data_IF_684934118711
#
_entry.id   IF_684934118711
#
_cell.length_a   1.000
_cell.length_b   1.000
_cell.length_c   1.000
_cell.angle_alpha   90.00
_cell.angle_beta   90.00
_cell.angle_gamma   90.00
#
_symmetry.space_group_name_H-M   'P 1'
#
loop_
_entity.id
_entity.type
_entity.pdbx_description
1 polymer ?
#
# COMPACT_ATOMS: atom_id res chain seq x y z
N UNK A 1 3.54 12.12 -46.16
CA UNK A 1 2.39 11.02 -45.72
C UNK A 1 2.42 10.22 -44.54
N UNK A 2 1.77 10.19 -43.18
CA UNK A 2 1.29 10.78 -42.23
C UNK A 2 1.46 10.68 -41.45
N UNK A 3 1.98 11.24 -40.05
CA UNK A 3 0.87 11.57 -39.16
C UNK A 3 0.65 10.68 -38.18
N UNK A 4 0.53 10.99 -36.50
CA UNK A 4 0.22 10.29 -35.78
C UNK A 4 1.56 10.64 -34.62
N UNK A 5 1.84 11.18 -33.94
CA UNK A 5 0.86 12.09 -32.68
C UNK A 5 0.19 11.34 -31.85
N UNK A 6 1.06 11.15 -30.74
CA UNK A 6 0.15 10.88 -29.36
C UNK A 6 0.81 11.57 -28.06
N UNK A 7 0.48 12.24 -27.61
CA UNK A 7 0.21 12.95 -26.30
C UNK A 7 0.89 11.95 -24.99
N UNK A 8 2.34 12.08 -24.57
CA UNK A 8 2.38 11.77 -23.00
C UNK A 8 2.21 12.40 -21.96
N UNK A 9 1.08 12.14 -21.50
CA UNK A 9 0.51 13.31 -20.79
C UNK A 9 1.66 13.84 -19.33
N UNK A 10 1.24 15.52 -19.06
CA UNK A 10 2.21 16.18 -18.48
C UNK A 10 2.45 15.78 -16.73
N UNK A 11 1.35 14.57 -16.33
CA UNK A 11 1.41 13.89 -15.23
C UNK A 11 2.43 12.95 -14.54
N UNK A 12 2.94 12.90 -15.31
CA UNK A 12 4.19 11.94 -15.15
C UNK A 12 5.44 12.68 -14.42
N UNK A 13 5.77 13.83 -14.89
CA UNK A 13 6.39 14.88 -14.43
C UNK A 13 6.17 15.32 -12.89
N UNK A 14 5.23 15.19 -12.62
CA UNK A 14 5.03 15.44 -11.20
C UNK A 14 5.68 14.60 -9.91
N UNK A 15 6.20 13.45 -10.14
CA UNK A 15 7.35 12.29 -9.30
C UNK A 15 8.53 12.95 -9.63
N UNK A 16 8.88 13.72 -10.74
CA UNK A 16 10.15 14.14 -11.34
C UNK A 16 10.98 15.75 -10.31
N UNK A 17 9.83 16.52 -10.14
CA UNK A 17 9.98 17.86 -9.34
C UNK A 17 10.42 17.53 -7.47
N UNK A 18 11.14 16.59 -7.56
CA UNK A 18 11.77 16.30 -6.28
C UNK A 18 12.81 16.10 -6.37
N UNK A 19 13.77 16.30 -7.65
CA UNK A 19 15.01 17.03 -7.68
C UNK A 19 14.85 17.84 -8.16
N UNK A 20 16.26 18.55 -7.47
CA UNK A 20 16.17 20.17 -7.39
C UNK A 20 15.42 21.46 -6.68
N UNK A 21 15.32 21.42 -5.40
CA UNK A 21 15.47 22.30 -4.59
C UNK A 21 16.94 22.16 -3.03
N UNK A 22 17.75 23.18 -3.35
CA UNK A 22 18.64 23.94 -2.51
C UNK A 22 17.98 23.95 -0.89
N UNK A 23 18.66 23.68 -0.34
CA UNK A 23 19.58 24.26 0.88
C UNK A 23 18.59 24.50 1.71
N UNK A 24 17.77 23.57 2.90
CA UNK A 24 17.90 24.45 3.81
C UNK A 24 16.97 23.22 5.15
N UNK A 25 18.39 22.85 5.56
CA UNK A 25 17.98 22.18 7.11
C UNK A 25 17.02 22.64 7.99
N UNK A 26 15.96 21.58 8.40
CA UNK A 26 14.71 21.66 9.59
C UNK A 26 14.00 20.73 9.52
N UNK A 27 14.41 19.90 10.59
CA UNK A 27 13.67 19.16 10.92
C UNK A 27 12.34 18.44 10.48
N UNK A 28 12.44 17.14 10.32
CA UNK A 28 10.93 16.23 10.72
C UNK A 28 11.71 14.65 10.43
N UNK A 29 12.63 14.79 11.74
CA UNK A 29 12.60 13.42 11.92
C UNK A 29 10.85 13.20 12.84
N UNK A 30 10.14 12.62 12.05
CA UNK A 30 9.21 11.97 12.89
C UNK A 30 8.69 10.14 12.18
N UNK A 31 9.05 9.24 12.48
CA UNK A 31 8.15 8.13 12.51
C UNK A 31 6.67 8.16 13.02
N UNK A 32 6.04 9.41 12.17
CA UNK A 32 4.87 9.86 12.81
C UNK A 32 3.95 8.36 12.70
N UNK A 33 4.13 7.96 13.78
CA UNK A 33 2.94 7.43 14.67
C UNK A 33 1.48 8.01 14.58
N UNK A 34 0.49 7.41 13.68
CA UNK A 34 -0.41 7.53 13.54
C UNK A 34 -1.14 7.92 14.52
N UNK A 35 -1.81 9.43 15.26
CA UNK A 35 -2.63 9.47 16.12
C UNK A 35 -3.81 8.60 16.25
N UNK A 36 -4.21 8.49 17.55
CA UNK A 36 -4.77 7.13 17.57
C UNK A 36 -6.42 7.89 16.43
N UNK A 37 -6.58 8.73 16.76
CA UNK A 37 -8.16 9.63 15.10
C UNK A 37 -7.67 9.57 14.35
N UNK A 38 -6.46 8.39 13.71
CA UNK A 38 -6.22 8.35 12.04
C UNK A 38 -6.04 7.03 12.13
N UNK A 39 -6.34 6.04 12.83
CA UNK A 39 -6.32 5.06 12.63
C UNK A 39 -8.14 4.38 12.51
N UNK A 40 -8.15 4.29 11.42
CA UNK A 40 -9.77 3.47 10.96
C UNK A 40 -9.93 1.76 11.03
N UNK A 41 -10.50 1.52 11.02
CA UNK A 41 -11.09 -0.29 11.14
C UNK A 41 -11.59 -0.30 9.21
N UNK A 42 -11.63 -1.50 9.23
CA UNK A 42 -12.03 -1.85 7.39
C UNK A 42 -12.92 -2.29 8.15
N UNK A 43 -14.11 -1.93 7.80
CA UNK A 43 -15.57 -2.25 8.08
C UNK A 43 -16.09 -2.76 6.53
N UNK A 44 -15.47 -2.90 4.79
CA UNK A 44 -16.18 -3.02 3.80
C UNK A 44 -15.18 -3.35 3.17
N UNK A 45 -14.59 -4.57 2.09
CA UNK A 45 -13.44 -5.56 1.56
C UNK A 45 -14.34 -5.44 0.06
N UNK A 46 -13.42 -5.44 -1.00
CA UNK A 46 -13.66 -5.14 -2.29
C UNK A 46 -12.66 -6.25 -2.29
N UNK A 47 -12.60 -7.96 -2.70
CA UNK A 47 -12.15 -9.34 -3.13
C UNK A 47 -11.59 -9.15 -4.49
N UNK A 48 -10.75 -8.81 -5.02
CA UNK A 48 -10.20 -8.61 -6.27
C UNK A 48 -9.60 -9.63 -7.05
N UNK A 49 -10.34 -10.18 -8.06
CA UNK A 49 -9.80 -11.02 -9.03
C UNK A 49 -9.65 -12.67 -8.48
N UNK A 50 -8.68 -13.33 -8.53
CA UNK A 50 -7.80 -14.56 -8.00
C UNK A 50 -8.16 -14.78 -6.48
N UNK A 51 -8.18 -13.43 -5.58
CA UNK A 51 -8.01 -13.56 -3.73
C UNK A 51 -10.15 -14.06 -3.60
N UNK A 52 -10.95 -14.18 -4.48
CA UNK A 52 -12.50 -14.68 -4.65
C UNK A 52 -11.96 -15.78 -4.24
N UNK A 53 -11.26 -17.15 -4.63
CA UNK A 53 -11.16 -18.52 -4.36
C UNK A 53 -10.64 -18.42 -2.97
N UNK A 54 -10.19 -17.62 -2.29
CA UNK A 54 -9.16 -17.48 -0.92
C UNK A 54 -10.31 -18.08 0.14
N UNK A 55 -10.70 -18.97 0.37
CA UNK A 55 -12.32 -18.92 1.05
C UNK A 55 -11.87 -18.85 2.40
N UNK A 56 -10.63 -19.50 2.78
CA UNK A 56 -10.12 -19.18 4.30
C UNK A 56 -9.66 -17.35 4.40
N UNK A 57 -9.67 -16.80 3.51
CA UNK A 57 -9.50 -15.57 3.82
C UNK A 57 -10.94 -14.24 4.26
N UNK A 58 -11.81 -15.00 2.86
CA UNK A 58 -13.10 -14.37 2.97
C UNK A 58 -13.64 -14.74 4.43
N UNK A 59 -13.82 -16.19 4.60
CA UNK A 59 -14.54 -16.64 6.04
C UNK A 59 -13.77 -15.83 7.30
N UNK A 60 -11.97 -15.83 7.09
CA UNK A 60 -11.74 -14.45 8.94
C UNK A 60 -12.44 -13.17 7.95
N UNK A 61 -12.69 -12.71 6.94
CA UNK A 61 -13.25 -10.80 7.09
C UNK A 61 -14.43 -11.23 7.64
N UNK A 62 -15.40 -12.46 6.66
CA UNK A 62 -16.83 -12.03 7.46
C UNK A 62 -16.91 -12.61 8.51
N UNK A 63 -16.55 -13.62 9.06
CA UNK A 63 -17.10 -14.21 10.34
C UNK A 63 -16.20 -13.82 11.60
N UNK A 64 -14.80 -13.82 11.27
CA UNK A 64 -14.12 -13.22 12.83
C UNK A 64 -14.41 -12.23 12.91
N UNK A 65 -13.64 -10.87 11.68
CA UNK A 65 -13.95 -9.72 11.51
C UNK A 65 -15.09 -8.46 11.57
N UNK A 66 -16.57 -9.50 10.97
CA UNK A 66 -17.47 -8.53 10.83
C UNK A 66 -17.72 -7.67 9.41
N UNK A 67 -16.98 -8.27 8.73
CA UNK A 67 -16.34 -6.69 7.63
C UNK A 67 -17.42 -7.17 6.27
N UNK A 68 -18.44 -6.29 5.76
CA UNK A 68 -19.09 -6.46 4.46
C UNK A 68 -18.02 -6.91 3.16
N UNK A 69 -18.35 -8.15 2.64
CA UNK A 69 -17.31 -8.18 1.78
C UNK A 69 -18.33 -7.71 -0.23
N UNK A 70 -17.62 -7.53 -0.50
CA UNK A 70 -17.59 -6.94 -2.24
C UNK A 70 -16.67 -7.91 -3.14
N UNK A 71 -16.90 -8.13 -4.28
CA UNK A 71 -16.57 -8.72 -5.44
C UNK A 71 -16.37 -7.84 -6.51
N UNK A 72 -15.46 -8.47 -6.87
CA UNK A 72 -14.95 -7.69 -8.56
C UNK A 72 -13.75 -8.13 -8.81
N UNK A 73 -13.78 -8.38 -10.10
CA UNK A 73 -12.76 -9.19 -11.05
C UNK A 73 -11.26 -7.87 -11.12
N UNK A 74 -11.86 -6.27 -10.94
CA UNK A 74 -10.44 -5.82 -10.99
C UNK A 74 -10.83 -4.51 -10.12
N UNK A 75 -11.85 -4.43 -9.30
CA UNK A 75 -12.38 -3.14 -8.18
C UNK A 75 -12.69 -1.99 -8.92
N UNK A 76 -12.66 -1.76 -10.49
CA UNK A 76 -12.92 -0.78 -10.91
C UNK A 76 -14.37 0.28 -10.34
N UNK A 77 -15.05 -0.81 -10.51
CA UNK A 77 -16.98 -0.01 -10.16
C UNK A 77 -16.77 0.42 -8.71
N UNK A 78 -15.46 0.14 -7.67
CA UNK A 78 -15.54 0.84 -6.62
C UNK A 78 -14.34 1.88 -6.14
N UNK A 79 -13.81 1.78 -6.87
CA UNK A 79 -12.53 3.05 -7.40
C UNK A 79 -13.29 4.55 -7.01
N UNK A 80 -14.90 4.74 -6.86
CA UNK A 80 -15.24 5.98 -6.50
C UNK A 80 -15.37 6.29 -5.14
N UNK A 81 -15.50 5.18 -4.15
CA UNK A 81 -15.94 4.56 -3.09
C UNK A 81 -14.42 5.04 -2.05
N UNK A 82 -14.50 6.08 -0.84
CA UNK A 82 -13.50 6.34 -0.30
C UNK A 82 -13.45 5.18 0.99
N UNK A 83 -14.70 4.52 1.42
CA UNK A 83 -14.49 3.48 2.46
C UNK A 83 -14.70 1.91 2.31
N UNK A 84 -14.12 1.85 0.91
CA UNK A 84 -13.81 0.67 0.61
C UNK A 84 -12.52 -0.08 0.81
N UNK A 85 -12.25 -1.08 1.52
CA UNK A 85 -10.40 -1.43 1.30
C UNK A 85 -10.40 -3.18 0.00
N UNK A 86 -9.33 -2.35 -0.05
CA UNK A 86 -9.17 -3.52 -1.60
C UNK A 86 -8.45 -4.58 -0.67
N UNK A 87 -8.66 -5.88 -1.38
CA UNK A 87 -8.23 -7.19 -0.92
C UNK A 87 -7.46 -7.95 -2.34
N UNK A 88 -6.01 -7.70 -2.44
CA UNK A 88 -5.54 -8.60 -3.61
C UNK A 88 -4.87 -9.57 -3.37
N UNK A 89 -4.69 -10.59 -4.01
CA UNK A 89 -4.10 -12.02 -3.16
C UNK A 89 -2.50 -11.48 -3.37
N UNK A 90 -1.30 -10.89 -4.18
CA UNK A 90 -0.52 -10.64 -4.24
C UNK A 90 -0.16 -9.25 -5.02
N UNK A 91 1.12 -9.12 -4.97
CA UNK A 91 1.43 -7.12 -5.05
C UNK A 91 2.29 -6.97 -5.76
N UNK A 92 3.36 -7.77 -6.22
CA UNK A 92 4.66 -7.94 -7.26
C UNK A 92 4.47 -8.01 -8.71
N UNK A 93 2.91 -9.03 -9.16
CA UNK A 93 2.53 -9.78 -10.48
C UNK A 93 0.90 -9.30 -10.29
N UNK A 94 0.31 -8.47 -9.86
CA UNK A 94 -1.24 -8.48 -9.76
C UNK A 94 -1.05 -6.87 -10.84
N UNK A 95 -1.79 -7.11 -12.31
CA UNK A 95 -2.00 -6.42 -12.86
C UNK A 95 -3.36 -5.30 -11.59
N UNK A 96 -4.01 -6.02 -11.49
CA UNK A 96 -5.60 -5.28 -10.33
C UNK A 96 -4.27 -4.19 -9.49
N UNK A 97 -3.73 -5.20 -8.52
CA UNK A 97 -3.05 -4.24 -7.44
C UNK A 97 -2.29 -3.26 -8.10
N UNK A 98 -1.54 -2.74 -9.69
CA UNK A 98 -0.86 -2.15 -10.31
C UNK A 98 -2.07 -1.07 -10.42
N UNK A 99 -3.08 -1.06 -10.62
CA UNK A 99 -4.17 -0.15 -11.30
C UNK A 99 -4.64 0.76 -9.83
N UNK A 100 -5.38 -0.83 -8.91
CA UNK A 100 -5.67 -0.03 -7.67
C UNK A 100 -4.69 1.05 -6.71
N UNK A 101 -3.54 0.88 -6.90
CA UNK A 101 -2.52 1.19 -6.21
C UNK A 101 -2.12 2.48 -7.30
N UNK A 102 -2.05 2.76 -8.30
CA UNK A 102 -1.93 3.91 -9.08
C UNK A 102 -3.01 5.12 -8.91
N UNK A 103 -4.46 4.37 -8.59
CA UNK A 103 -5.51 5.23 -7.88
C UNK A 103 -6.03 5.12 -6.40
N UNK A 104 -4.53 5.28 -5.76
CA UNK A 104 -3.97 5.60 -4.42
C UNK A 104 -5.41 4.67 -3.86
N UNK A 105 -5.69 3.89 -3.83
CA UNK A 105 -6.43 2.82 -3.14
C UNK A 105 -6.02 2.20 -1.95
N UNK A 106 -6.62 1.88 -0.54
CA UNK A 106 -6.36 1.19 0.43
C UNK A 106 -6.40 0.04 0.19
N UNK A 107 -5.25 -0.57 -0.03
CA UNK A 107 -5.13 -2.28 -0.36
C UNK A 107 -4.11 -3.20 1.02
N UNK A 108 -4.85 -4.30 1.10
CA UNK A 108 -3.97 -5.02 2.31
C UNK A 108 -3.84 -6.24 1.27
N UNK A 109 -3.40 -7.19 2.02
CA UNK A 109 -2.66 -8.74 1.44
C UNK A 109 -3.55 -9.69 2.21
N UNK A 110 -3.51 -10.76 2.10
CA UNK A 110 -4.12 -12.21 2.51
C UNK A 110 -3.28 -12.70 3.70
N UNK A 111 -2.22 -12.31 4.42
CA UNK A 111 -0.93 -12.42 5.18
C UNK A 111 -1.13 -11.28 6.43
N UNK A 112 -1.80 -10.54 6.38
CA UNK A 112 -2.06 -9.43 6.92
C UNK A 112 -3.21 -9.74 8.09
N UNK A 113 -4.45 -10.47 6.90
CA UNK A 113 -5.29 -10.70 7.57
C UNK A 113 -5.43 -11.70 8.91
N UNK A 114 -4.77 -13.13 7.92
CA UNK A 114 -4.58 -14.18 8.92
C UNK A 114 -3.88 -13.73 10.26
N UNK A 115 -2.62 -13.24 9.88
CA UNK A 115 -1.85 -12.63 11.10
C UNK A 115 -3.05 -11.49 11.70
N UNK A 116 -3.44 -10.93 12.25
CA UNK A 116 -4.51 -10.35 12.75
C UNK A 116 -5.50 -10.77 13.52
N UNK A 117 -6.44 -12.18 12.87
CA UNK A 117 -7.43 -12.76 13.70
C UNK A 117 -6.40 -14.11 14.57
N UNK A 118 -4.64 -14.35 14.24
CA UNK A 118 -4.47 -15.13 15.15
C UNK A 118 -4.05 -14.29 16.21
N UNK A 119 -3.64 -12.45 16.37
CA UNK A 119 -2.78 -11.78 17.30
C UNK A 119 -4.56 -11.76 18.07
N UNK A 120 -5.92 -11.89 17.32
CA UNK A 120 -6.96 -10.39 17.64
C UNK A 120 -6.49 -9.63 18.13
N UNK A 121 -6.16 -9.13 17.27
CA UNK A 121 -6.14 -7.60 16.94
C UNK A 121 -7.05 -7.23 15.63
N UNK A 122 -7.78 -5.66 15.72
CA UNK A 122 -8.54 -5.40 14.89
C UNK A 122 -7.87 -5.12 13.14
N UNK A 123 -8.44 -5.31 12.32
CA UNK A 123 -7.76 -4.68 11.03
C UNK A 123 -8.21 -3.32 10.67
N UNK A 124 -7.13 -3.13 10.31
CA UNK A 124 -7.15 -1.04 10.20
C UNK A 124 -6.53 -0.79 8.59
N UNK A 125 -7.06 0.33 8.77
CA UNK A 125 -7.11 0.36 7.05
C UNK A 125 -5.98 1.26 7.08
N UNK A 126 -4.91 0.83 5.59
CA UNK A 126 -3.12 0.91 6.21
C UNK A 126 -3.55 2.27 5.63
N UNK A 127 -2.19 3.14 5.43
CA UNK A 127 -1.78 4.29 4.91
C UNK A 127 -1.70 4.58 3.86
N UNK A 128 -2.43 5.89 3.56
CA UNK A 128 -2.86 6.13 2.25
C UNK A 128 -1.25 6.02 1.12
N UNK A 129 -1.62 5.86 0.25
CA UNK A 129 -0.09 5.09 -0.81
C UNK A 129 0.81 4.24 -0.27
N UNK A 130 0.17 3.44 0.82
CA UNK A 130 1.16 2.37 2.11
C UNK A 130 0.20 1.28 1.61
N UNK A 131 0.36 0.27 0.53
CA UNK A 131 -0.69 -1.44 0.71
C UNK A 131 0.25 -1.79 2.05
N UNK A 132 -0.22 -3.01 2.51
CA UNK A 132 0.33 -3.28 3.47
C UNK A 132 -0.35 -4.88 3.04
N UNK A 133 0.37 -5.86 2.98
CA UNK A 133 0.88 -7.27 2.62
C UNK A 133 0.90 -8.17 4.23
N UNK A 134 2.02 -7.70 5.04
CA UNK A 134 2.31 -8.16 6.52
C UNK A 134 2.44 -7.22 7.34
N UNK A 135 2.61 -7.19 8.64
CA UNK A 135 3.28 -6.39 9.10
C UNK A 135 4.89 -6.83 9.69
N UNK A 136 5.59 -8.09 8.90
CA UNK A 136 6.32 -8.64 9.64
C UNK A 136 7.96 -7.90 9.64
N UNK A 137 7.97 -6.28 9.18
CA UNK A 137 8.92 -5.06 8.95
C UNK A 137 8.15 -4.04 9.97
N UNK A 138 6.87 -4.37 11.01
CA UNK A 138 6.87 -3.17 11.51
C UNK A 138 7.84 -2.66 12.83
N UNK A 139 7.80 -1.54 12.97
CA UNK A 139 8.67 -0.80 13.79
C UNK A 139 10.03 -0.73 12.83
N UNK A 140 10.74 -1.63 11.71
CA UNK A 140 11.83 -1.91 10.98
C UNK A 140 11.84 -0.20 10.28
N UNK A 141 13.19 0.10 10.04
CA UNK A 141 13.59 1.42 9.17
C UNK A 141 15.18 0.80 8.40
N UNK A 142 14.84 0.93 7.10
CA UNK A 142 16.28 0.49 6.52
C UNK A 142 16.95 1.94 5.62
N UNK A 143 17.55 1.80 5.73
CA UNK A 143 18.47 3.09 4.71
C UNK A 143 19.64 1.93 3.71
N UNK A 144 18.90 2.33 2.35
CA UNK A 144 19.40 1.53 1.26
C UNK A 144 20.68 2.53 0.38
N UNK A 145 21.89 1.58 0.15
CA UNK A 145 22.77 2.23 -0.07
C UNK A 145 23.59 0.97 -1.10
N UNK A 146 24.22 1.39 -2.71
CA UNK A 146 25.03 0.64 -3.29
C UNK A 146 24.10 -0.45 -4.27
N UNK A 147 22.59 -0.10 -4.11
CA UNK A 147 21.67 -0.32 -5.39
C UNK A 147 21.70 0.63 -6.27
N UNK A 148 20.84 0.41 -7.73
CA UNK A 148 20.91 1.00 -8.68
C UNK A 148 19.43 2.05 -8.77
N UNK A 149 18.78 3.24 -8.68
CA UNK A 149 17.80 3.45 -8.26
C UNK A 149 16.51 2.68 -8.82
N UNK A 150 16.54 1.80 -9.86
CA UNK A 150 15.47 0.88 -9.64
C UNK A 150 15.37 -0.28 -8.77
N UNK A 151 16.71 -0.89 -8.12
CA UNK A 151 16.66 -1.83 -7.40
C UNK A 151 16.28 -1.13 -6.22
N UNK A 152 16.89 0.07 -5.49
CA UNK A 152 15.90 0.84 -4.23
C UNK A 152 14.28 0.83 -4.12
N UNK A 153 13.90 1.30 -5.70
CA UNK A 153 12.15 1.72 -5.03
C UNK A 153 11.92 0.17 -4.97
N UNK A 154 12.12 -1.05 -5.71
CA UNK A 154 11.50 -2.27 -5.31
C UNK A 154 11.52 -2.92 -4.13
N UNK A 155 12.94 -2.39 -3.38
CA UNK A 155 13.22 -2.46 -2.17
C UNK A 155 12.26 -1.93 -1.10
N UNK A 156 12.45 -0.70 -1.40
CA UNK A 156 11.52 0.60 0.01
C UNK A 156 9.85 -0.20 -0.71
N UNK A 157 9.03 -0.62 -1.61
CA UNK A 157 8.28 -0.65 -1.93
C UNK A 157 7.73 -2.18 -1.23
N UNK A 158 8.92 -3.05 -1.11
CA UNK A 158 8.60 -4.46 -0.38
C UNK A 158 8.54 -4.28 1.37
N UNK A 159 9.58 -2.90 1.47
CA UNK A 159 9.34 -2.76 2.91
C UNK A 159 8.34 -2.21 3.54
N UNK A 160 8.06 -1.40 2.56
CA UNK A 160 6.63 -0.48 3.03
C UNK A 160 5.24 -1.76 2.97
N UNK A 161 5.35 -2.73 1.89
CA UNK A 161 3.93 -3.60 1.65
C UNK A 161 4.32 -4.78 3.08
N UNK A 162 5.47 -4.55 3.90
CA UNK A 162 5.41 -5.46 5.13
C UNK A 162 5.03 -4.73 6.34
N UNK A 163 4.76 -3.53 6.15
CA UNK A 163 5.06 -2.36 7.11
C UNK A 163 5.74 -1.38 7.36
N UNK A 164 7.18 -1.78 7.26
CA UNK A 164 8.21 -0.91 7.48
C UNK A 164 8.69 -0.05 6.90
N UNK A 165 9.67 0.75 7.28
CA UNK A 165 9.65 2.61 6.10
C UNK A 165 11.02 2.74 5.95
N UNK A 166 11.46 3.32 4.85
CA UNK A 166 12.75 3.43 4.26
C UNK A 166 13.27 5.05 4.70
N UNK A 167 14.51 5.47 5.32
CA UNK A 167 15.10 6.29 5.30
C UNK A 167 15.80 6.58 4.54
N UNK A 168 16.49 8.10 3.61
CA UNK A 168 17.57 8.05 2.56
C UNK A 168 18.91 8.24 3.40
N UNK A 169 19.42 8.80 4.57
CA UNK A 169 20.05 8.38 5.56
C UNK A 169 20.28 7.71 6.59
N UNK A 170 21.01 6.53 6.90
CA UNK A 170 20.98 5.87 7.97
C UNK A 170 21.32 7.10 9.47
N UNK A 171 19.96 7.14 9.99
CA UNK A 171 19.82 7.83 11.28
C UNK A 171 19.81 6.42 12.82
N UNK A 172 20.99 6.58 13.80
CA UNK A 172 21.04 5.79 14.83
C UNK A 172 19.79 6.26 15.67
N UNK A 173 18.52 7.19 15.46
CA UNK A 173 17.78 7.93 16.17
C UNK A 173 16.79 6.38 17.15
N UNK A 174 16.96 6.95 18.42
CA UNK A 174 16.42 5.56 19.16
C UNK A 174 14.95 5.97 19.01
#
# INVERSE_FOLDING_TARGET
>A
MDGEGSVLSSEVAASLLSLEVTENFTDRENAVARSASQVKRVNRVCVVGVARSNTEVTDLLKNHFGIELLESEDGYEFTKNTDITFLCSEFTDCRWFKYLNSCQKPIIGPAIIRKRAVDGKPLLVPRPNRPLYTDSMSGVRIALSGLSTKNCREAVDLVHFMGGSAQRIFSAST
#
